data_IF_991559610373
#
_entry.id   IF_991559610373
#
_cell.length_a   1.000
_cell.length_b   1.000
_cell.length_c   1.000
_cell.angle_alpha   90.00
_cell.angle_beta   90.00
_cell.angle_gamma   90.00
#
_symmetry.space_group_name_H-M   'P 1'
#
loop_
_entity.id
_entity.type
_entity.pdbx_description
1 polymer ?
#
# COMPACT_ATOMS: atom_id res chain seq x y z
N UNK A 1 30.54 5.98 6.85
CA UNK A 1 29.63 5.18 6.62
C UNK A 1 29.74 4.63 4.88
N UNK A 2 29.76 3.47 4.71
CA UNK A 2 29.27 2.43 3.53
C UNK A 2 27.34 2.35 3.33
N UNK A 3 27.00 3.22 2.59
CA UNK A 3 25.60 2.93 2.29
C UNK A 3 25.80 1.70 1.32
N UNK A 4 24.73 1.02 2.14
CA UNK A 4 25.02 -1.01 1.82
C UNK A 4 24.09 -1.15 -0.02
N UNK A 5 24.34 -1.90 -0.48
CA UNK A 5 23.31 -1.65 -1.49
C UNK A 5 21.99 -1.34 -0.93
N UNK A 6 21.57 -0.52 -1.98
CA UNK A 6 19.47 -0.21 -1.80
C UNK A 6 19.12 -2.06 -2.33
N UNK A 7 18.53 -2.74 -1.55
CA UNK A 7 17.53 -3.81 -2.47
C UNK A 7 16.76 -4.01 -2.41
N UNK A 8 16.38 -2.34 -2.67
CA UNK A 8 15.22 -1.65 -3.07
C UNK A 8 14.74 -2.83 -4.68
N UNK A 9 13.39 -2.99 -4.66
CA UNK A 9 12.70 -4.15 -5.75
C UNK A 9 11.96 -3.22 -6.39
N UNK A 10 12.42 -3.73 -8.11
CA UNK A 10 11.80 -2.37 -8.48
C UNK A 10 10.01 -2.83 -8.55
N UNK A 11 9.16 -2.02 -8.36
CA UNK A 11 7.62 -2.01 -8.67
C UNK A 11 7.39 -2.24 -9.64
N UNK A 12 6.62 -3.46 -10.00
CA UNK A 12 5.80 -3.53 -11.45
C UNK A 12 4.94 -2.34 -11.71
N UNK A 13 4.90 -2.12 -13.33
CA UNK A 13 3.99 -1.09 -13.83
C UNK A 13 2.48 -1.44 -13.30
N UNK A 14 1.76 -2.69 -13.75
CA UNK A 14 0.89 -2.88 -13.37
C UNK A 14 0.13 -2.82 -12.03
N UNK A 15 1.05 -3.22 -10.95
CA UNK A 15 0.98 -2.55 -9.64
C UNK A 15 0.68 -1.16 -9.36
N UNK A 16 1.12 -0.63 -10.49
CA UNK A 16 1.30 0.99 -10.11
C UNK A 16 -0.06 1.35 -11.06
N UNK A 17 -1.29 1.89 -10.87
CA UNK A 17 -2.03 2.66 -11.62
C UNK A 17 -1.64 4.00 -11.72
N UNK A 18 -1.35 5.03 -12.68
CA UNK A 18 -1.51 6.72 -12.15
C UNK A 18 -2.73 6.82 -12.36
N UNK A 19 -3.68 6.27 -12.72
CA UNK A 19 -5.26 7.13 -12.52
C UNK A 19 -6.07 7.10 -10.93
N UNK A 20 -5.12 7.52 -10.44
CA UNK A 20 -6.35 7.50 -9.10
C UNK A 20 -7.04 8.66 -9.02
N UNK A 21 -8.33 8.27 -8.71
CA UNK A 21 -9.24 8.97 -9.09
C UNK A 21 -9.37 9.81 -7.23
N UNK A 22 -9.36 11.09 -7.12
CA UNK A 22 -9.19 11.47 -6.17
C UNK A 22 -10.81 11.50 -5.05
N UNK A 23 -11.76 11.02 -5.38
CA UNK A 23 -13.12 11.21 -5.42
C UNK A 23 -12.70 10.10 -3.85
N UNK A 24 -12.21 8.88 -3.83
CA UNK A 24 -11.71 8.15 -3.15
C UNK A 24 -11.68 8.58 -1.47
N UNK A 25 -11.44 10.16 -1.27
CA UNK A 25 -11.07 10.80 -0.08
C UNK A 25 -12.32 11.05 0.29
N UNK A 26 -13.60 11.11 -0.19
CA UNK A 26 -15.02 11.46 0.53
C UNK A 26 -15.81 10.30 0.89
N UNK A 27 -15.20 9.14 0.45
CA UNK A 27 -16.05 7.76 1.05
C UNK A 27 -15.55 7.58 2.61
N UNK A 28 -16.38 7.87 2.87
CA UNK A 28 -16.61 8.24 4.96
C UNK A 28 -15.78 6.85 5.62
N UNK A 29 -16.13 5.75 5.31
CA UNK A 29 -15.99 4.24 5.57
C UNK A 29 -14.86 3.66 5.21
N UNK A 30 -13.93 3.71 5.76
CA UNK A 30 -12.70 2.83 5.58
C UNK A 30 -12.27 1.39 4.87
N UNK A 31 -13.52 0.50 4.83
CA UNK A 31 -13.24 -0.62 4.37
C UNK A 31 -14.18 -0.34 2.76
N UNK A 32 -14.93 0.51 2.91
CA UNK A 32 -15.74 0.92 1.62
C UNK A 32 -14.28 1.53 0.99
N UNK A 33 -13.71 2.30 1.45
CA UNK A 33 -12.99 3.58 0.41
C UNK A 33 -11.53 2.26 0.02
N UNK A 34 -11.54 1.31 0.91
CA UNK A 34 -10.42 0.32 0.38
C UNK A 34 -10.72 -0.48 -0.73
N UNK A 35 -12.20 -1.12 -0.40
CA UNK A 35 -12.73 -1.98 -1.53
C UNK A 35 -12.46 -1.25 -3.10
N UNK A 36 -13.37 0.33 -2.77
CA UNK A 36 -13.43 0.93 -4.28
C UNK A 36 -12.17 1.26 -4.64
N UNK A 37 -10.90 1.40 -3.89
CA UNK A 37 -9.34 1.50 -4.14
C UNK A 37 -9.09 0.27 -4.97
N UNK A 38 -9.00 -1.29 -3.95
CA UNK A 38 -8.42 -1.89 -5.10
C UNK A 38 -9.77 -2.70 -5.85
N UNK A 39 -10.72 -2.17 -5.65
CA UNK A 39 -11.58 -2.63 -6.88
C UNK A 39 -11.44 -1.59 -7.96
N UNK A 40 -10.59 -0.66 -8.39
CA UNK A 40 -10.27 0.08 -9.70
C UNK A 40 -9.01 -0.36 -10.30
N UNK A 41 -8.86 -1.62 -9.83
CA UNK A 41 -7.70 -2.28 -10.55
C UNK A 41 -7.52 -3.01 -12.19
N UNK A 42 -6.84 -2.99 -13.05
CA UNK A 42 -7.49 -4.08 -14.18
C UNK A 42 -7.38 -5.20 -13.82
N UNK A 43 -8.22 -6.12 -14.22
CA UNK A 43 -8.68 -7.35 -13.85
C UNK A 43 -7.17 -8.57 -14.05
N UNK A 44 -6.20 -7.50 -14.43
CA UNK A 44 -4.86 -8.71 -14.58
C UNK A 44 -4.32 -8.43 -13.77
N UNK A 45 -4.25 -7.93 -12.64
CA UNK A 45 -3.85 -8.19 -11.27
C UNK A 45 -4.86 -8.52 -10.23
N UNK A 46 -4.81 -9.83 -9.79
CA UNK A 46 -5.74 -10.05 -9.10
C UNK A 46 -5.91 -9.29 -8.01
N UNK A 47 -7.62 -9.12 -7.86
CA UNK A 47 -7.29 -8.56 -6.49
C UNK A 47 -7.28 -8.90 -5.46
N UNK A 48 -6.72 -8.21 -4.15
CA UNK A 48 -5.95 -8.69 -2.89
C UNK A 48 -6.56 -10.08 -2.38
N UNK A 49 -7.39 -10.39 -2.45
CA UNK A 49 -8.58 -11.60 -2.09
C UNK A 49 -8.83 -12.90 -2.98
N UNK A 50 -8.81 -12.86 -4.34
CA UNK A 50 -8.65 -13.49 -5.12
C UNK A 50 -8.01 -14.93 -5.17
N UNK A 51 -7.02 -15.04 -4.36
CA UNK A 51 -6.21 -15.77 -4.12
C UNK A 51 -4.86 -16.07 -5.71
N UNK A 52 -3.53 -16.17 -5.51
CA UNK A 52 -2.91 -15.69 -6.73
C UNK A 52 -1.35 -16.44 -6.14
N UNK A 53 -0.04 -16.38 -6.75
CA UNK A 53 1.12 -16.22 -6.62
C UNK A 53 1.50 -15.14 -6.28
N UNK A 54 0.92 -14.01 -6.71
CA UNK A 54 1.32 -12.46 -5.90
C UNK A 54 -0.15 -11.85 -5.76
N UNK A 55 -0.23 -11.20 -4.50
CA UNK A 55 -1.59 -10.28 -4.64
C UNK A 55 -1.46 -9.07 -3.83
N UNK A 56 -2.25 -7.97 -4.07
CA UNK A 56 -2.01 -6.39 -3.67
C UNK A 56 -3.03 -5.63 -3.84
N UNK A 57 -2.29 -4.82 -2.54
CA UNK A 57 -3.09 -4.23 -1.39
C UNK A 57 -2.71 -2.82 -1.62
N UNK A 58 -3.63 -1.83 -1.82
CA UNK A 58 -3.33 -0.18 -2.08
C UNK A 58 -4.82 0.53 -0.65
N UNK A 59 -3.55 1.04 0.04
CA UNK A 59 -3.69 1.79 1.10
C UNK A 59 -3.80 3.47 0.58
N UNK A 60 -3.15 3.89 -0.77
CA UNK A 60 -3.09 5.28 -1.09
C UNK A 60 -3.85 5.81 -0.67
N UNK A 61 -5.41 6.29 -0.53
CA UNK A 61 -6.20 6.72 0.03
C UNK A 61 -6.88 6.88 1.20
N UNK A 62 -5.99 5.85 2.03
CA UNK A 62 -6.49 5.71 3.26
C UNK A 62 -5.68 6.81 4.42
N UNK A 63 -6.62 7.31 5.17
CA UNK A 63 -6.39 7.88 6.29
C UNK A 63 -5.85 7.53 7.54
N UNK A 64 -4.21 8.06 7.99
CA UNK A 64 -3.51 7.17 9.19
C UNK A 64 -4.10 6.35 10.30
N UNK A 65 -5.34 7.60 11.08
CA UNK A 65 -6.33 7.36 11.76
C UNK A 65 -7.52 6.10 11.89
N UNK A 66 -7.80 5.74 10.47
CA UNK A 66 -8.28 4.48 10.23
C UNK A 66 -8.06 3.40 9.34
N UNK A 67 -6.11 3.54 9.12
CA UNK A 67 -5.33 2.32 8.59
C UNK A 67 -5.28 0.84 9.30
N UNK A 68 -5.16 1.83 11.25
CA UNK A 68 -5.04 0.80 12.06
C UNK A 68 -6.15 0.14 12.06
N UNK A 69 -7.58 -0.14 11.93
CA UNK A 69 -8.99 -1.03 11.77
C UNK A 69 -9.08 -1.53 10.77
N UNK A 70 -7.80 -1.64 9.73
CA UNK A 70 -8.50 -2.59 8.76
C UNK A 70 -6.79 -3.34 8.17
N UNK A 71 -5.62 -2.78 8.74
CA UNK A 71 -4.10 -3.26 8.13
C UNK A 71 -4.07 -4.95 8.42
N UNK A 72 -4.48 -4.57 9.63
CA UNK A 72 -4.12 -6.07 10.47
C UNK A 72 -5.34 -7.19 9.41
N UNK A 73 -6.68 -6.70 9.10
CA UNK A 73 -7.36 -8.11 8.66
C UNK A 73 -7.01 -8.26 7.13
N UNK A 74 -6.63 -6.96 6.42
CA UNK A 74 -6.36 -7.42 5.04
C UNK A 74 -5.27 -7.43 4.76
N UNK A 75 -3.88 -7.35 5.46
CA UNK A 75 -2.49 -7.62 5.48
C UNK A 75 -2.45 -9.61 5.59
N UNK A 76 -3.37 -9.46 6.85
CA UNK A 76 -3.59 -11.09 6.99
C UNK A 76 -4.02 -12.23 6.25
N UNK A 77 -5.45 -11.28 5.68
CA UNK A 77 -5.70 -12.18 4.84
C UNK A 77 -5.32 -12.47 3.36
N UNK A 78 -4.57 -10.95 2.71
CA UNK A 78 -4.17 -11.13 1.58
C UNK A 78 -2.68 -12.62 1.41
N UNK A 79 -1.80 -12.39 2.54
CA UNK A 79 -0.96 -13.24 3.28
C UNK A 79 -1.38 -14.89 3.19
N UNK A 80 -2.60 -14.80 4.16
CA UNK A 80 -3.15 -16.67 4.05
C UNK A 80 -3.26 -16.85 2.65
N UNK A 81 -4.18 -16.06 1.60
CA UNK A 81 -4.70 -16.53 0.24
C UNK A 81 -3.76 -16.44 -0.96
N UNK A 82 -2.12 -15.30 -0.84
CA UNK A 82 -1.33 -14.95 -1.83
C UNK A 82 0.16 -15.85 -1.41
N UNK A 83 1.14 -16.21 -2.37
CA UNK A 83 1.92 -16.16 -1.82
C UNK A 83 3.05 -14.97 -1.35
N UNK A 84 2.89 -14.35 -2.41
CA UNK A 84 3.31 -12.78 -1.69
C UNK A 84 2.36 -11.61 -1.85
N UNK A 85 2.62 -10.60 -1.49
CA UNK A 85 1.81 -9.46 -1.84
C UNK A 85 2.41 -8.50 -1.88
N UNK A 86 2.20 -7.12 -2.86
CA UNK A 86 1.96 -6.05 -2.86
C UNK A 86 1.49 -5.45 -1.97
N UNK A 87 1.95 -4.05 -0.77
CA UNK A 87 1.55 -3.09 -0.12
C UNK A 87 1.84 -1.75 -0.89
N UNK A 88 0.65 -1.43 -1.26
CA UNK A 88 0.95 0.26 -1.97
C UNK A 88 0.46 1.54 -0.85
N UNK A 89 1.60 2.07 -0.59
CA UNK A 89 1.14 2.96 0.38
C UNK A 89 1.17 4.73 0.02
N UNK A 90 0.98 4.88 -1.54
CA UNK A 90 1.67 6.10 -2.34
C UNK A 90 2.86 6.65 -1.97
N UNK A 91 3.43 7.68 -2.86
CA UNK A 91 4.26 8.29 -2.56
C UNK A 91 4.41 9.41 -2.24
N UNK A 92 3.24 9.82 -1.67
CA UNK A 92 3.07 10.78 -0.79
C UNK A 92 3.20 12.26 -1.83
N UNK A 93 2.99 12.82 -2.70
CA UNK A 93 2.82 13.22 -3.78
C UNK A 93 1.98 14.12 -4.14
N UNK A 94 0.63 13.55 -2.84
CA UNK A 94 -0.92 14.20 -3.25
C UNK A 94 -0.97 15.61 -1.93
N UNK A 95 0.69 16.17 -1.61
CA UNK A 95 0.05 17.99 -1.03
C UNK A 95 0.56 18.29 -1.84
N UNK A 96 -0.17 19.67 -2.15
CA UNK A 96 0.66 20.73 -2.95
C UNK A 96 0.56 21.16 -2.07
N UNK A 97 1.63 22.12 -2.26
CA UNK A 97 2.79 22.90 -1.78
C UNK A 97 2.45 24.04 -0.79
N UNK A 98 1.19 24.09 -0.51
CA UNK A 98 0.74 24.86 0.35
C UNK A 98 -0.02 24.32 1.77
N UNK A 99 -0.28 22.73 1.47
CA UNK A 99 -0.86 22.83 2.78
C UNK A 99 0.00 22.50 3.67
N UNK A 100 -0.48 22.57 5.18
CA UNK A 100 0.31 22.88 6.13
C UNK A 100 0.44 20.98 6.79
N UNK A 101 0.13 20.51 6.31
CA UNK A 101 0.68 18.72 6.46
C UNK A 101 1.81 18.45 6.07
N UNK A 102 2.51 17.93 6.98
CA UNK A 102 3.99 17.71 6.80
C UNK A 102 4.16 16.40 5.54
N UNK A 103 5.01 16.79 4.56
CA UNK A 103 5.48 15.92 3.66
C UNK A 103 5.30 14.85 3.40
N UNK A 104 4.69 14.10 2.56
CA UNK A 104 4.19 12.10 2.14
C UNK A 104 5.23 11.16 2.97
N UNK A 105 3.94 10.35 2.84
CA UNK A 105 4.98 9.05 4.00
C UNK A 105 4.39 8.47 5.12
N UNK A 106 3.22 9.62 5.54
CA UNK A 106 2.05 8.34 6.71
C UNK A 106 1.85 7.16 7.01
N UNK A 107 1.58 7.10 5.63
CA UNK A 107 0.94 5.60 5.49
C UNK A 107 2.13 4.48 5.13
N UNK A 108 3.22 5.23 4.65
CA UNK A 108 4.42 4.18 4.67
C UNK A 108 4.79 3.79 5.68
N UNK A 109 5.12 5.28 7.07
CA UNK A 109 5.82 5.08 8.40
C UNK A 109 4.83 4.24 8.54
N UNK A 110 3.01 4.05 8.85
CA UNK A 110 2.74 2.84 9.43
C UNK A 110 2.41 1.42 8.90
N UNK A 111 2.76 1.48 7.95
CA UNK A 111 2.86 0.15 7.24
C UNK A 111 4.14 0.13 7.44
N UNK A 112 5.02 -0.07 7.35
CA UNK A 112 6.14 -0.30 8.35
C UNK A 112 6.22 -0.95 9.47
N UNK A 113 5.76 0.39 10.12
CA UNK A 113 6.01 0.22 11.89
C UNK A 113 4.94 -1.36 12.33
N UNK A 114 3.56 -1.21 11.52
CA UNK A 114 3.26 -2.69 11.11
C UNK A 114 3.78 -3.40 11.37
N UNK A 115 4.33 -3.78 9.95
CA UNK A 115 5.50 -4.80 9.10
C UNK A 115 6.56 -5.50 10.33
N UNK A 116 6.85 -4.12 10.74
CA UNK A 116 7.99 -4.86 12.02
C UNK A 116 7.58 -5.47 12.85
N UNK A 117 6.33 -4.70 13.52
CA UNK A 117 5.56 -4.82 15.15
C UNK A 117 5.18 -6.90 14.77
N UNK A 118 4.90 -7.13 13.57
CA UNK A 118 4.05 -8.09 13.34
C UNK A 118 5.37 -9.15 13.03
N UNK A 119 6.53 -8.83 12.90
CA UNK A 119 8.00 -9.57 12.45
C UNK A 119 7.52 -10.12 11.01
N UNK A 120 6.75 -9.02 9.99
CA UNK A 120 6.56 -9.39 8.72
C UNK A 120 7.88 -9.33 7.41
N UNK A 121 8.17 -10.09 6.93
CA UNK A 121 9.53 -9.92 6.32
C UNK A 121 8.94 -9.04 4.73
N UNK A 122 9.43 -8.11 4.60
CA UNK A 122 8.87 -7.35 3.64
C UNK A 122 10.70 -6.94 2.47
N UNK A 123 10.42 -6.46 1.36
CA UNK A 123 11.50 -5.41 0.40
C UNK A 123 10.60 -4.55 0.44
N UNK A 124 11.19 -3.62 0.46
CA UNK A 124 10.62 -1.98 -0.27
C UNK A 124 10.71 -1.84 -1.98
N UNK A 125 9.56 -1.05 -2.40
CA UNK A 125 9.82 -0.87 -3.86
C UNK A 125 10.65 0.16 -3.96
N UNK A 126 11.30 0.44 -5.16
CA UNK A 126 12.20 1.34 -5.73
C UNK A 126 11.57 2.67 -6.29
N UNK A 127 11.96 3.68 -5.28
CA UNK A 127 11.06 5.07 -5.49
C UNK A 127 10.32 5.29 -3.93
N UNK A 128 9.81 4.17 -3.35
CA UNK A 128 9.30 4.27 -2.22
C UNK A 128 7.65 3.91 -2.67
N UNK A 129 6.70 4.41 -1.96
CA UNK A 129 5.62 3.90 -1.59
C UNK A 129 4.90 2.30 -2.42
N UNK A 130 5.41 1.81 -1.68
CA UNK A 130 5.44 -0.19 -1.75
C UNK A 130 6.40 -1.02 -0.97
N UNK A 131 5.43 -2.02 -0.69
CA UNK A 131 6.77 -3.13 0.14
C UNK A 131 6.14 -4.13 -0.51
N UNK A 132 6.70 -5.23 -0.87
CA UNK A 132 6.64 -6.93 -1.42
C UNK A 132 6.60 -7.49 0.37
N UNK A 133 5.64 -8.16 0.52
CA UNK A 133 5.74 -9.27 1.58
C UNK A 133 5.69 -10.56 1.54
N UNK A 134 6.19 -11.48 2.02
CA UNK A 134 6.11 -13.02 2.10
C UNK A 134 5.57 -13.67 3.00
#
# INVERSE_FOLDING_TARGET
>A
AAKGPSTAIKIPSEVWSPSYDPSHYHIADPMERFESVNGSFPRSVPPVLTGGPVGLVDFHFQSVSTLGDIIEDVVGEARRRNGETWIITGRGQHVDGKSFQKQGGVLKKEVEEFLRRKGIKYKEGKGGGAFLVC
#
